data_IF_643042234853
#
_entry.id   IF_643042234853
#
_cell.length_a   1.000
_cell.length_b   1.000
_cell.length_c   1.000
_cell.angle_alpha   90.00
_cell.angle_beta   90.00
_cell.angle_gamma   90.00
#
_symmetry.space_group_name_H-M   'P 1'
#
loop_
_entity.id
_entity.type
_entity.pdbx_description
1 polymer ?
#
# COMPACT_ATOMS: atom_id res chain seq x y z
N UNK A 1 -79.04 -36.96 22.69
CA UNK A 1 -78.31 -35.26 22.68
C UNK A 1 -76.68 -35.22 22.21
N UNK A 2 -76.37 -33.88 21.88
CA UNK A 2 -75.44 -33.82 21.08
C UNK A 2 -73.84 -32.93 21.80
N UNK A 3 -72.99 -33.20 20.77
CA UNK A 3 -72.11 -32.01 21.06
C UNK A 3 -70.85 -32.47 20.74
N UNK A 4 -69.55 -31.80 19.27
CA UNK A 4 -69.99 -31.09 19.00
C UNK A 4 -68.28 -30.43 18.13
N UNK A 5 -68.35 -29.91 17.21
CA UNK A 5 -66.97 -29.61 17.01
C UNK A 5 -66.31 -28.66 16.82
N UNK A 6 -64.69 -28.62 17.39
CA UNK A 6 -64.03 -27.22 17.47
C UNK A 6 -63.02 -27.81 16.90
N UNK A 7 -61.76 -27.35 15.85
CA UNK A 7 -62.16 -25.95 14.94
C UNK A 7 -59.93 -26.03 15.37
N UNK A 8 -59.66 -26.05 14.13
CA UNK A 8 -58.44 -25.37 13.81
C UNK A 8 -57.86 -24.26 13.46
N UNK A 9 -56.80 -23.87 13.93
CA UNK A 9 -55.84 -23.57 13.26
C UNK A 9 -54.52 -23.69 13.00
N UNK A 10 -53.72 -23.08 11.56
CA UNK A 10 -52.92 -23.53 10.51
C UNK A 10 -51.75 -22.08 11.51
N UNK A 11 -50.18 -22.50 11.84
CA UNK A 11 -49.26 -21.34 11.51
C UNK A 11 -47.84 -21.79 12.31
N UNK A 12 -47.50 -22.56 11.62
CA UNK A 12 -45.72 -22.75 12.03
C UNK A 12 -45.25 -21.42 10.66
N UNK A 13 -44.51 -20.24 11.13
CA UNK A 13 -44.23 -19.56 10.42
C UNK A 13 -42.78 -20.07 10.33
N UNK A 14 -42.52 -20.48 8.84
CA UNK A 14 -41.44 -20.99 7.73
C UNK A 14 -40.50 -19.49 7.65
N UNK A 15 -39.35 -18.84 8.40
CA UNK A 15 -39.00 -17.81 8.37
C UNK A 15 -37.39 -17.80 8.81
N UNK A 16 -36.85 -18.75 8.16
CA UNK A 16 -35.67 -18.58 7.84
C UNK A 16 -35.09 -17.75 6.78
N UNK A 17 -35.29 -16.42 6.85
CA UNK A 17 -35.03 -15.36 5.92
C UNK A 17 -33.73 -15.25 6.20
N UNK A 18 -32.26 -15.75 5.46
CA UNK A 18 -30.99 -16.03 4.99
C UNK A 18 -31.02 -14.57 4.32
N UNK A 19 -30.91 -13.56 5.00
CA UNK A 19 -30.53 -11.95 4.68
C UNK A 19 -28.79 -12.50 4.53
N UNK A 20 -28.42 -13.03 3.15
CA UNK A 20 -27.38 -12.80 2.64
C UNK A 20 -27.09 -11.13 2.02
N UNK A 21 -26.44 -10.65 3.43
CA UNK A 21 -25.68 -9.27 3.13
C UNK A 21 -24.80 -9.37 2.69
N UNK A 22 -24.99 -9.46 1.35
CA UNK A 22 -23.69 -9.53 0.45
C UNK A 22 -23.08 -8.38 0.02
N UNK A 23 -22.99 -7.59 1.07
CA UNK A 23 -21.77 -6.45 1.33
C UNK A 23 -20.77 -6.91 0.02
N UNK A 24 -20.61 -6.38 -0.90
CA UNK A 24 -19.33 -7.32 -1.64
C UNK A 24 -17.94 -6.52 -1.64
N UNK A 25 -17.11 -8.07 -1.28
CA UNK A 25 -15.76 -7.82 -0.84
C UNK A 25 -15.18 -6.28 -1.34
N UNK A 26 -14.51 -5.62 0.04
CA UNK A 26 -13.47 -4.26 -0.68
C UNK A 26 -12.71 -5.06 -2.07
N UNK A 27 -12.73 -3.69 -2.92
CA UNK A 27 -11.80 -3.95 -4.41
C UNK A 27 -11.04 -3.13 -4.14
N UNK A 28 -9.93 -3.32 -4.98
CA UNK A 28 -8.76 -2.16 -5.51
C UNK A 28 -9.69 -1.50 -6.39
N UNK A 29 -8.74 0.21 -5.84
CA UNK A 29 -9.29 1.65 -6.84
C UNK A 29 -9.36 1.05 -8.38
N UNK A 30 -10.28 1.39 -9.23
CA UNK A 30 -10.32 1.20 -10.27
C UNK A 30 -10.33 2.37 -11.11
N UNK A 31 -9.54 2.03 -12.57
CA UNK A 31 -9.57 3.45 -13.36
C UNK A 31 -10.75 4.45 -13.29
N UNK A 32 -12.05 3.70 -13.39
CA UNK A 32 -13.40 4.37 -13.03
C UNK A 32 -13.19 5.99 -11.95
N UNK A 33 -12.52 5.05 -10.84
CA UNK A 33 -12.22 5.80 -9.66
C UNK A 33 -11.31 6.81 -9.36
N UNK A 34 -10.56 6.88 -10.66
CA UNK A 34 -9.48 7.60 -11.02
C UNK A 34 -9.66 9.12 -10.23
N UNK A 35 -10.75 10.13 -10.88
CA UNK A 35 -11.05 11.33 -10.26
C UNK A 35 -11.46 11.45 -8.90
N UNK A 36 -11.61 10.49 -8.05
CA UNK A 36 -11.88 10.10 -6.47
C UNK A 36 -10.35 10.19 -6.02
N UNK A 37 -9.84 9.34 -6.61
CA UNK A 37 -8.41 9.31 -5.69
C UNK A 37 -7.76 10.22 -5.24
N UNK A 38 -7.85 11.02 -6.10
CA UNK A 38 -6.89 12.92 -5.87
C UNK A 38 -7.68 13.33 -4.71
N UNK A 39 -8.92 13.49 -4.76
CA UNK A 39 -9.61 13.87 -3.73
C UNK A 39 -9.63 12.88 -2.42
N UNK A 40 -9.79 11.68 -2.18
CA UNK A 40 -9.43 10.86 -1.02
C UNK A 40 -7.72 10.91 -0.47
N UNK A 41 -6.76 11.33 -0.94
CA UNK A 41 -5.59 11.52 -0.67
C UNK A 41 -5.59 12.82 -0.18
N UNK A 42 -6.17 14.39 -0.81
CA UNK A 42 -6.52 15.26 -0.06
C UNK A 42 -6.94 15.08 0.97
N UNK A 43 -8.35 14.48 1.06
CA UNK A 43 -9.38 14.35 2.60
C UNK A 43 -8.51 13.75 3.34
N UNK A 44 -7.71 12.69 3.50
CA UNK A 44 -6.44 12.26 4.03
C UNK A 44 -5.82 13.42 4.87
N UNK A 45 -5.14 14.15 3.73
CA UNK A 45 -4.04 15.25 4.66
C UNK A 45 -4.79 16.07 5.14
N UNK A 46 -6.05 16.84 4.68
CA UNK A 46 -6.72 17.45 5.57
C UNK A 46 -7.33 16.94 7.03
N UNK A 47 -7.43 15.76 6.88
CA UNK A 47 -7.95 14.65 8.19
C UNK A 47 -6.38 14.92 9.44
N UNK A 48 -5.12 14.70 8.57
CA UNK A 48 -4.29 14.98 9.64
C UNK A 48 -3.77 15.94 10.53
N UNK A 49 -3.96 17.23 9.13
CA UNK A 49 -4.08 18.49 9.67
C UNK A 49 -4.61 18.77 11.14
N UNK A 50 -5.54 18.43 11.32
CA UNK A 50 -6.44 17.97 12.88
C UNK A 50 -6.17 17.62 13.70
N UNK A 51 -5.06 16.26 13.28
CA UNK A 51 -4.85 15.82 14.36
C UNK A 51 -3.40 16.42 15.45
N UNK A 52 -3.98 16.01 16.52
CA UNK A 52 -3.11 16.57 18.05
C UNK A 52 -1.76 16.15 17.60
N UNK A 53 -1.54 14.95 17.25
CA UNK A 53 -0.15 14.05 17.29
C UNK A 53 0.65 14.83 16.11
N UNK A 54 0.01 15.53 14.72
CA UNK A 54 0.48 16.28 13.64
C UNK A 54 1.07 17.50 13.70
N UNK A 55 -0.29 18.05 15.35
CA UNK A 55 -0.08 19.71 15.51
C UNK A 55 1.53 19.66 16.43
N UNK A 56 1.67 18.79 17.09
CA UNK A 56 3.24 18.66 18.21
C UNK A 56 3.98 18.85 17.25
N UNK A 57 4.22 18.14 16.08
CA UNK A 57 5.28 18.50 14.96
C UNK A 57 5.54 20.05 14.44
N UNK A 58 4.59 20.82 14.59
CA UNK A 58 4.72 22.17 14.45
C UNK A 58 5.50 22.48 13.31
N UNK A 59 4.77 21.69 12.08
CA UNK A 59 4.63 22.18 10.80
C UNK A 59 4.58 23.49 10.37
N UNK A 60 5.99 23.89 9.37
CA UNK A 60 5.92 25.19 8.94
C UNK A 60 4.74 25.28 7.68
N UNK A 61 4.72 24.34 7.27
CA UNK A 61 3.32 24.18 6.52
C UNK A 61 2.21 22.90 6.06
N UNK A 62 0.96 23.44 5.82
CA UNK A 62 0.20 22.11 5.99
C UNK A 62 0.95 20.44 5.31
N UNK A 63 0.43 19.74 6.38
CA UNK A 63 0.82 18.38 6.05
C UNK A 63 0.72 17.61 4.67
N UNK A 64 -0.09 17.77 3.89
CA UNK A 64 0.32 17.65 2.46
C UNK A 64 1.45 18.49 1.79
N UNK A 65 1.33 19.36 1.89
CA UNK A 65 2.82 20.29 1.14
C UNK A 65 4.33 19.69 2.07
N UNK A 66 4.25 19.47 3.06
CA UNK A 66 5.13 19.35 4.20
C UNK A 66 5.54 18.04 3.71
N UNK A 67 4.64 16.73 3.90
CA UNK A 67 4.58 15.17 3.59
C UNK A 67 4.66 15.26 1.97
N UNK A 68 4.33 15.62 1.07
CA UNK A 68 4.97 15.36 -0.36
C UNK A 68 6.02 16.70 -0.79
N UNK A 69 6.79 17.36 0.27
CA UNK A 69 7.48 17.68 -0.30
C UNK A 69 8.95 16.47 0.05
N UNK A 70 8.76 15.91 1.39
CA UNK A 70 9.71 14.43 2.13
C UNK A 70 9.87 13.40 1.06
N UNK A 71 8.06 13.51 0.18
CA UNK A 71 7.87 12.48 -0.96
C UNK A 71 8.74 12.63 -1.66
N UNK A 72 9.19 14.03 -2.36
CA UNK A 72 9.73 14.69 -3.22
C UNK A 72 11.41 13.94 -3.47
N UNK A 73 12.10 14.24 -2.05
CA UNK A 73 13.56 14.48 -1.78
C UNK A 73 13.67 13.00 -1.35
N UNK A 74 13.05 11.63 -1.03
CA UNK A 74 13.27 10.57 -1.23
C UNK A 74 13.27 10.12 -2.86
N UNK A 75 12.28 10.69 -3.57
CA UNK A 75 12.10 10.41 -4.78
C UNK A 75 13.69 10.68 -6.02
N UNK A 76 14.50 11.93 -5.26
CA UNK A 76 15.25 12.83 -6.20
C UNK A 76 16.59 11.95 -5.35
N UNK A 77 16.31 11.08 -4.61
CA UNK A 77 17.29 10.24 -3.94
C UNK A 77 17.33 8.83 -3.70
N UNK A 78 16.99 8.04 -5.29
CA UNK A 78 17.08 6.54 -5.14
C UNK A 78 18.10 5.95 -4.64
N UNK A 79 18.45 5.09 -3.87
CA UNK A 79 18.83 4.03 -2.70
C UNK A 79 20.18 3.48 -4.22
N UNK A 80 21.00 2.38 -4.13
CA UNK A 80 21.86 1.83 -4.06
C UNK A 80 21.40 0.32 -4.22
N UNK A 81 21.20 -0.08 -6.15
CA UNK A 81 20.42 -1.04 -5.90
C UNK A 81 21.29 -2.29 -5.98
N UNK A 82 22.65 -2.26 -7.21
CA UNK A 82 22.94 -2.91 -7.57
C UNK A 82 24.46 -2.99 -6.65
N UNK A 83 25.09 -4.06 -6.62
CA UNK A 83 26.50 -4.26 -5.92
C UNK A 83 26.63 -3.70 -4.71
N UNK A 84 25.61 -3.83 -3.85
CA UNK A 84 24.93 -3.62 -2.65
C UNK A 84 26.36 -4.18 -1.88
N UNK A 85 26.06 -5.45 -1.94
CA UNK A 85 27.74 -6.01 -1.07
C UNK A 85 29.15 -5.99 -2.01
N UNK A 86 29.19 -5.41 -2.62
CA UNK A 86 30.90 -5.26 -3.02
C UNK A 86 31.36 -4.78 -2.16
N UNK A 87 30.91 -3.39 -1.62
CA UNK A 87 31.33 -2.71 -0.49
C UNK A 87 30.58 -2.61 1.27
N UNK A 88 31.29 -2.76 2.02
CA UNK A 88 30.57 -2.45 3.46
C UNK A 88 29.65 -1.39 3.35
N UNK A 89 30.97 0.01 2.88
CA UNK A 89 30.01 1.15 3.36
C UNK A 89 28.84 1.70 2.69
N UNK A 90 28.20 1.01 1.31
CA UNK A 90 27.14 0.45 0.69
C UNK A 90 26.13 0.46 1.33
N UNK A 91 26.79 -1.25 1.42
CA UNK A 91 25.49 -1.41 2.81
C UNK A 91 24.88 -1.13 4.27
N UNK A 92 25.84 -0.06 4.42
CA UNK A 92 25.64 1.13 5.75
C UNK A 92 24.91 2.21 5.14
N UNK A 93 25.16 2.86 3.69
CA UNK A 93 24.16 3.49 3.80
C UNK A 93 23.11 3.15 2.78
N UNK A 94 22.81 2.21 2.33
CA UNK A 94 21.62 1.41 2.32
C UNK A 94 20.95 1.05 3.14
N UNK A 95 21.34 0.81 4.50
CA UNK A 95 20.62 0.20 5.86
C UNK A 95 20.16 1.52 6.77
N UNK A 96 20.79 2.76 6.64
CA UNK A 96 20.36 4.37 6.92
C UNK A 96 19.54 4.96 5.65
N UNK A 97 19.12 4.64 4.45
CA UNK A 97 19.14 5.78 3.60
C UNK A 97 17.65 6.31 4.48
N UNK A 98 16.55 5.95 4.66
CA UNK A 98 15.76 6.90 4.95
C UNK A 98 15.94 8.48 5.67
N UNK A 99 16.66 7.28 6.66
CA UNK A 99 17.49 8.63 7.87
C UNK A 99 18.19 9.76 7.25
N UNK A 100 19.02 9.52 6.47
CA UNK A 100 19.99 10.38 5.55
C UNK A 100 19.39 11.38 4.76
N UNK A 101 18.65 10.83 4.44
CA UNK A 101 17.92 11.60 3.57
C UNK A 101 16.51 12.35 4.57
N UNK A 102 15.65 12.14 5.54
CA UNK A 102 15.02 12.42 5.98
C UNK A 102 15.18 13.17 7.51
N UNK A 103 16.56 12.70 7.96
CA UNK A 103 16.42 13.14 9.23
C UNK A 103 15.97 12.45 10.54
N UNK A 104 16.19 12.94 11.42
CA UNK A 104 15.38 12.32 12.61
C UNK A 104 13.98 12.37 12.86
N UNK A 105 13.59 13.62 12.63
CA UNK A 105 12.57 13.86 13.27
C UNK A 105 11.68 14.19 12.19
N UNK A 106 11.22 13.87 10.90
CA UNK A 106 10.85 13.66 9.92
C UNK A 106 10.59 11.96 9.86
N UNK A 107 11.93 11.54 10.18
CA UNK A 107 11.51 9.72 10.70
C UNK A 107 10.32 9.82 11.81
N UNK A 108 10.58 10.64 12.83
CA UNK A 108 9.74 10.50 13.81
C UNK A 108 8.22 10.40 13.04
N UNK A 109 8.15 11.38 12.57
CA UNK A 109 6.83 12.13 12.10
C UNK A 109 5.97 11.04 11.45
N UNK A 110 7.01 10.34 10.25
CA UNK A 110 6.12 9.81 9.19
C UNK A 110 6.10 7.96 10.25
N UNK A 111 6.66 7.67 10.81
CA UNK A 111 6.74 6.54 11.70
C UNK A 111 5.39 6.67 12.62
N UNK A 112 4.97 7.84 13.00
CA UNK A 112 3.75 8.51 14.21
C UNK A 112 2.36 8.12 13.02
N UNK A 113 2.54 8.92 11.71
CA UNK A 113 1.51 9.20 10.75
C UNK A 113 1.13 7.06 10.53
N UNK A 114 2.50 6.52 10.03
CA UNK A 114 1.74 5.04 10.03
C UNK A 114 1.11 4.16 11.10
N UNK A 115 1.56 5.21 12.38
CA UNK A 115 0.96 4.07 13.35
C UNK A 115 -0.11 4.64 13.90
N UNK A 116 -0.57 5.63 13.82
CA UNK A 116 -2.12 6.24 14.52
C UNK A 116 -3.30 6.27 13.14
N UNK A 117 -2.70 6.47 11.76
CA UNK A 117 -3.71 6.02 10.78
C UNK A 117 -3.70 5.12 10.03
N UNK A 118 -3.04 3.81 10.29
CA UNK A 118 -2.53 2.63 9.90
C UNK A 118 -3.94 2.12 9.25
N UNK A 119 -5.23 2.22 9.42
CA UNK A 119 -6.49 1.99 9.24
C UNK A 119 -6.78 2.87 7.64
N UNK A 120 -5.99 3.85 7.27
CA UNK A 120 -6.16 4.57 6.43
C UNK A 120 -5.05 4.64 5.14
N UNK A 121 -3.88 3.73 5.86
CA UNK A 121 -2.59 4.26 4.79
C UNK A 121 -2.85 3.27 3.50
N UNK A 122 -3.70 1.99 3.59
CA UNK A 122 -3.84 0.90 2.92
C UNK A 122 -4.52 1.87 1.51
N UNK A 123 -5.81 2.48 1.83
CA UNK A 123 -6.32 3.24 0.68
C UNK A 123 -5.49 4.32 0.42
N UNK A 124 -4.79 4.88 0.92
CA UNK A 124 -4.24 5.60 0.62
C UNK A 124 -2.61 5.44 -0.33
N UNK A 125 -2.21 4.62 -0.36
CA UNK A 125 -1.56 3.72 -1.18
C UNK A 125 -2.09 3.33 -2.74
N UNK A 126 -3.53 2.74 -2.47
CA UNK A 126 -3.95 2.44 -3.36
C UNK A 126 -4.31 4.02 -4.40
N UNK A 127 -4.74 4.26 -3.83
CA UNK A 127 -5.44 5.52 -4.69
C UNK A 127 -4.00 6.42 -4.96
N UNK A 128 -2.72 6.36 -4.94
CA UNK A 128 -1.20 6.92 -5.18
C UNK A 128 -1.07 6.14 -6.09
N UNK A 129 -1.46 4.63 -6.24
CA UNK A 129 -0.98 3.53 -7.28
C UNK A 129 -1.56 3.68 -8.48
N UNK A 130 -3.07 4.06 -8.38
CA UNK A 130 -3.94 4.40 -9.15
C UNK A 130 -3.20 5.24 -10.15
N UNK A 131 -3.33 6.35 -9.46
CA UNK A 131 -2.65 7.92 -9.95
C UNK A 131 -1.77 7.66 -10.78
N UNK A 132 -0.36 7.06 -10.49
CA UNK A 132 0.68 6.14 -10.42
C UNK A 132 0.80 5.84 -11.82
N UNK A 133 -0.10 4.46 -12.25
CA UNK A 133 -0.37 3.79 -12.78
C UNK A 133 -1.58 4.57 -14.25
N UNK A 134 -2.02 5.20 -13.89
CA UNK A 134 -3.35 5.54 -15.25
C UNK A 134 -2.93 7.25 -15.28
N UNK A 135 -2.69 7.67 -14.58
CA UNK A 135 -1.86 9.08 -14.98
C UNK A 135 -0.78 9.90 -13.90
N UNK A 136 -0.27 10.09 -14.03
CA UNK A 136 1.14 10.04 -13.39
C UNK A 136 1.03 11.34 -13.42
N UNK A 137 0.86 12.26 -14.98
CA UNK A 137 1.25 13.57 -15.00
C UNK A 137 0.35 14.57 -13.81
N UNK A 138 -0.49 13.80 -13.51
CA UNK A 138 -1.56 14.40 -12.23
C UNK A 138 -0.97 14.93 -11.05
N UNK A 139 0.40 13.88 -10.28
CA UNK A 139 0.45 13.96 -9.61
C UNK A 139 1.35 15.17 -9.31
N UNK A 140 2.30 15.84 -10.63
CA UNK A 140 3.03 17.21 -10.46
C UNK A 140 2.10 18.39 -10.35
N UNK A 141 0.81 18.14 -10.96
CA UNK A 141 -0.27 19.81 -11.27
C UNK A 141 -1.10 19.36 -9.70
N UNK A 142 -1.35 18.31 -9.13
CA UNK A 142 -2.52 17.65 -8.04
C UNK A 142 -1.62 17.82 -6.70
N UNK A 143 -0.69 17.12 -6.97
CA UNK A 143 0.36 17.04 -5.27
C UNK A 143 1.70 17.11 -5.43
N UNK A 144 1.78 18.31 -6.08
CA UNK A 144 3.58 18.57 -6.48
C UNK A 144 4.56 17.82 -5.87
N UNK A 145 3.95 16.31 -6.66
CA UNK A 145 5.20 15.08 -6.69
C UNK A 145 5.36 15.34 -8.39
N UNK A 146 6.64 15.39 -8.81
CA UNK A 146 7.17 14.89 -9.90
C UNK A 146 7.97 13.50 -9.53
N UNK A 147 7.99 12.62 -10.32
CA UNK A 147 8.53 10.99 -10.21
C UNK A 147 9.62 11.35 -11.41
N UNK A 148 11.02 11.13 -10.46
CA UNK A 148 12.09 11.56 -12.03
C UNK A 148 11.80 9.55 -12.27
N UNK A 149 12.55 9.62 -13.35
CA UNK A 149 13.03 8.52 -14.38
C UNK A 149 13.89 7.51 -13.68
N UNK A 150 12.87 6.30 -13.85
CA UNK A 150 13.40 5.45 -12.58
C UNK A 150 13.36 5.29 -11.38
N UNK A 151 13.19 6.22 -10.86
CA UNK A 151 12.94 6.55 -9.29
C UNK A 151 12.48 5.60 -8.47
N UNK A 152 10.88 5.03 -8.99
CA UNK A 152 9.72 4.43 -8.13
C UNK A 152 10.28 2.53 -8.29
N UNK A 153 11.00 2.35 -9.46
CA UNK A 153 11.59 1.42 -9.82
C UNK A 153 12.91 0.89 -9.14
N UNK A 154 13.61 2.08 -9.30
CA UNK A 154 14.95 1.75 -8.20
C UNK A 154 14.78 1.51 -6.74
N UNK A 155 13.50 2.27 -6.04
CA UNK A 155 12.68 1.87 -5.00
C UNK A 155 12.18 0.35 -4.56
N UNK A 156 11.52 0.24 -5.80
CA UNK A 156 10.97 -1.31 -5.65
C UNK A 156 11.87 -2.08 -6.19
N UNK A 157 12.93 -2.39 -6.74
CA UNK A 157 13.94 -3.35 -6.93
C UNK A 157 15.23 -3.18 -5.25
N UNK A 158 15.33 -2.11 -4.70
CA UNK A 158 16.00 -1.92 -3.10
C UNK A 158 15.23 -2.43 -1.96
N UNK A 159 13.75 -2.21 -2.05
CA UNK A 159 12.96 -3.34 -1.57
C UNK A 159 13.21 -4.80 -1.67
N UNK A 160 12.96 -5.08 -2.50
CA UNK A 160 12.29 -6.75 -3.06
C UNK A 160 14.22 -7.57 -3.68
N UNK A 161 15.08 -6.57 -3.46
CA UNK A 161 16.27 -7.51 -3.59
C UNK A 161 17.60 -6.76 -3.13
N UNK A 162 17.59 -5.98 -2.28
CA UNK A 162 18.80 -5.24 -1.53
C UNK A 162 18.54 -6.08 -0.13
N UNK A 163 19.89 -6.01 0.38
CA UNK A 163 19.77 -6.41 2.12
C UNK A 163 19.55 -5.28 2.85
N UNK A 164 19.69 -3.86 2.71
CA UNK A 164 19.12 -2.95 2.92
C UNK A 164 17.57 -2.40 3.17
N UNK A 165 16.90 -2.88 2.27
CA UNK A 165 15.84 -2.59 1.76
C UNK A 165 15.40 -3.89 2.79
N UNK A 166 15.21 -4.93 2.28
CA UNK A 166 15.07 -5.93 2.99
C UNK A 166 15.16 -5.94 4.59
N UNK A 167 15.57 -5.31 5.53
CA UNK A 167 16.11 -4.87 6.33
C UNK A 167 15.31 -3.82 7.08
N UNK A 168 14.84 -3.01 6.31
CA UNK A 168 13.75 -1.93 6.66
C UNK A 168 12.29 -2.82 6.89
N UNK A 169 12.00 -3.25 5.78
CA UNK A 169 10.87 -4.07 5.59
C UNK A 169 11.09 -4.98 7.21
N UNK A 170 11.67 -5.74 7.74
CA UNK A 170 11.91 -6.72 8.14
C UNK A 170 11.62 -5.90 9.88
N UNK A 171 11.85 -4.71 9.83
CA UNK A 171 11.44 -3.48 11.10
C UNK A 171 10.35 -2.92 11.20
N UNK A 172 9.28 -3.22 10.14
CA UNK A 172 7.92 -2.48 9.86
C UNK A 172 7.24 -3.88 10.33
N UNK A 173 5.79 -3.04 11.17
CA UNK A 173 4.66 -3.99 11.18
C UNK A 173 4.04 -4.94 9.53
N UNK A 174 3.67 -6.11 9.95
CA UNK A 174 2.83 -6.60 8.56
C UNK A 174 2.51 -6.11 7.72
N UNK A 175 1.22 -5.18 8.01
CA UNK A 175 0.49 -4.22 6.99
C UNK A 175 1.55 -3.20 6.22
N UNK A 176 1.97 -2.91 6.92
CA UNK A 176 3.21 -2.04 6.03
C UNK A 176 4.21 -2.55 5.34
N UNK A 177 4.66 -3.78 5.92
CA UNK A 177 5.85 -4.65 4.91
C UNK A 177 4.70 -5.32 4.22
N UNK A 178 3.71 -5.64 3.80
CA UNK A 178 2.62 -6.02 2.60
C UNK A 178 2.46 -5.14 2.04
N UNK A 179 1.94 -4.29 1.94
CA UNK A 179 1.68 -3.60 1.16
C UNK A 179 2.86 -2.53 0.42
N UNK A 180 4.26 -2.51 0.90
CA UNK A 180 5.25 -2.05 0.13
C UNK A 180 5.75 -2.88 -1.03
N UNK A 181 5.19 -4.22 -0.19
CA UNK A 181 5.73 -5.44 -0.99
C UNK A 181 5.16 -5.58 -2.38
N UNK A 182 4.12 -5.61 -2.07
CA UNK A 182 3.17 -5.54 -3.37
C UNK A 182 3.00 -4.69 -3.91
N UNK A 183 3.30 -3.33 -3.93
CA UNK A 183 3.47 -2.51 -4.94
C UNK A 183 4.70 -2.21 -5.83
N UNK A 184 5.98 -2.64 -4.65
CA UNK A 184 7.39 -3.10 -5.49
C UNK A 184 7.08 -3.86 -6.53
N UNK A 185 6.16 -5.38 -6.42
CA UNK A 185 6.01 -6.36 -7.06
C UNK A 185 5.77 -5.80 -8.36
N UNK A 186 4.25 -4.75 -8.10
CA UNK A 186 3.43 -4.06 -9.19
C UNK A 186 4.67 -3.23 -9.81
N UNK A 187 5.49 -2.71 -9.93
CA UNK A 187 6.32 -1.81 -10.28
C UNK A 187 7.49 -2.32 -10.75
N UNK A 188 8.03 -3.68 -10.67
CA UNK A 188 8.79 -4.51 -11.06
C UNK A 188 8.03 -5.50 -12.37
N UNK A 189 7.22 -5.42 -11.76
CA UNK A 189 6.27 -6.44 -12.51
C UNK A 189 5.70 -5.28 -14.32
N UNK A 190 5.71 -4.30 -13.98
CA UNK A 190 5.33 -3.36 -15.30
C UNK A 190 6.51 -3.18 -16.46
N UNK A 191 7.61 -2.57 -15.01
CA UNK A 191 9.00 -3.17 -15.93
C UNK A 191 9.41 -4.36 -16.35
N UNK A 192 8.75 -5.20 -16.35
CA UNK A 192 9.23 -6.68 -17.49
C UNK A 192 8.43 -6.53 -18.33
N UNK A 193 7.20 -5.98 -18.20
CA UNK A 193 6.39 -6.12 -19.66
C UNK A 193 6.50 -4.98 -20.59
N UNK A 194 6.98 -4.11 -20.04
CA UNK A 194 8.10 -2.54 -20.49
C UNK A 194 9.37 -2.81 -20.97
N UNK A 195 9.71 -4.32 -20.84
CA UNK A 195 11.58 -4.54 -21.25
C UNK A 195 12.25 -3.66 -20.49
N UNK A 196 11.96 -3.46 -19.15
CA UNK A 196 12.62 -1.88 -18.35
C UNK A 196 13.41 -2.38 -17.01
N UNK A 197 13.61 -3.49 -16.89
CA UNK A 197 13.62 -4.44 -15.73
C UNK A 197 15.90 -4.55 -15.84
N UNK A 198 16.01 -3.62 -15.81
CA UNK A 198 17.37 -3.10 -16.03
C UNK A 198 18.31 -4.05 -15.20
N UNK A 199 17.93 -4.48 -13.61
CA UNK A 199 18.28 -4.84 -12.76
C UNK A 199 18.85 -6.40 -12.36
N UNK A 200 17.10 -7.08 -13.38
CA UNK A 200 17.05 -8.67 -13.61
C UNK A 200 16.69 -9.14 -12.33
N UNK A 201 15.79 -8.33 -11.43
CA UNK A 201 14.98 -8.40 -10.01
C UNK A 201 13.92 -9.81 -11.11
N UNK A 202 13.93 -10.78 -9.73
CA UNK A 202 13.30 -12.10 -10.41
C UNK A 202 12.22 -12.12 -8.96
N UNK A 203 10.99 -12.20 -9.42
CA UNK A 203 10.07 -11.52 -8.83
C UNK A 203 9.11 -12.38 -7.67
N UNK A 204 9.54 -13.56 -8.67
CA UNK A 204 8.62 -15.00 -8.34
C UNK A 204 9.10 -15.44 -6.79
N UNK A 205 10.21 -15.13 -5.77
CA UNK A 205 10.53 -15.28 -4.35
C UNK A 205 9.46 -14.26 -3.42
N UNK A 206 9.46 -13.11 -4.42
CA UNK A 206 8.48 -12.27 -3.25
C UNK A 206 6.84 -12.30 -3.74
N UNK A 207 6.32 -12.70 -4.78
CA UNK A 207 5.07 -13.32 -4.49
C UNK A 207 5.06 -14.22 -3.68
N UNK A 208 5.93 -15.49 -3.65
CA UNK A 208 5.72 -16.97 -3.30
C UNK A 208 5.73 -16.30 -1.46
N UNK A 209 6.52 -15.49 -1.32
CA UNK A 209 6.30 -15.28 0.36
C UNK A 209 5.34 -14.13 0.98
N UNK A 210 5.19 -13.14 -0.76
CA UNK A 210 3.71 -12.50 -0.11
C UNK A 210 2.23 -12.80 0.03
N UNK A 211 2.40 -14.05 -0.90
CA UNK A 211 1.16 -14.22 -1.34
C UNK A 211 1.04 -15.44 0.36
N UNK A 212 1.93 -16.49 0.68
CA UNK A 212 2.09 -16.87 2.23
C UNK A 212 1.60 -15.70 3.10
N UNK A 213 2.11 -14.80 3.44
CA UNK A 213 2.31 -14.02 4.41
C UNK A 213 0.76 -13.54 4.26
N UNK A 214 -0.07 -13.25 3.31
CA UNK A 214 -1.46 -12.36 3.27
C UNK A 214 -2.35 -13.38 3.72
N UNK A 215 -2.27 -14.90 3.09
CA UNK A 215 -2.73 -16.20 3.74
C UNK A 215 -2.69 -16.25 4.64
N UNK A 216 -1.97 -16.47 5.73
CA UNK A 216 -1.38 -17.04 6.98
C UNK A 216 -1.47 -15.69 7.80
N UNK A 217 -1.37 -14.57 7.20
CA UNK A 217 -1.66 -13.01 8.20
C UNK A 217 -2.99 -12.51 8.98
N UNK A 218 -3.71 -13.27 9.99
CA UNK A 218 -4.97 -12.18 11.00
C UNK A 218 -4.92 -11.05 9.94
N UNK A 219 -6.17 -11.15 9.15
CA UNK A 219 -6.61 -10.43 8.08
C UNK A 219 -6.48 -9.11 8.11
N UNK A 220 -5.04 -8.16 8.07
CA UNK A 220 -5.04 -6.98 8.76
C UNK A 220 -5.20 -6.12 7.03
N UNK A 221 -5.54 -6.64 6.31
CA UNK A 221 -5.43 -5.80 4.89
C UNK A 221 -6.70 -5.73 4.66
N UNK A 222 -7.47 -4.35 4.12
CA UNK A 222 -9.04 -4.20 3.55
C UNK A 222 -9.15 -4.90 2.28
N UNK A 223 -8.23 -4.89 1.46
CA UNK A 223 -8.36 -5.08 -0.07
C UNK A 223 -7.69 -6.67 -0.43
N UNK A 224 -7.35 -7.60 1.14
CA UNK A 224 -7.08 -8.98 0.77
C UNK A 224 -7.03 -9.76 0.03
N UNK A 225 -8.31 -10.14 -0.68
CA UNK A 225 -9.27 -10.90 -1.80
C UNK A 225 -8.33 -10.50 -2.76
N UNK A 226 -8.52 -8.97 -3.33
CA UNK A 226 -8.05 -7.99 -4.34
C UNK A 226 -6.86 -8.36 -4.69
N UNK A 227 -5.98 -8.11 -3.39
CA UNK A 227 -3.64 -8.47 -3.62
C UNK A 227 -3.57 -9.96 -3.66
N UNK A 228 -4.92 -10.89 -3.63
CA UNK A 228 -4.33 -12.51 -3.90
C UNK A 228 -4.84 -12.69 -4.88
N UNK A 229 -6.20 -12.42 -5.44
CA UNK A 229 -6.14 -12.61 -6.82
C UNK A 229 -5.21 -11.88 -8.14
N UNK A 230 -4.89 -10.76 -7.80
CA UNK A 230 -3.36 -10.47 -8.41
C UNK A 230 -1.99 -11.04 -8.18
N UNK A 231 -2.20 -11.72 -6.67
CA UNK A 231 -0.55 -12.19 -6.75
C UNK A 231 -0.60 -14.11 -7.43
N UNK A 232 -1.49 -14.64 -7.94
CA UNK A 232 -1.72 -15.52 -7.99
C UNK A 232 -1.86 -15.43 -9.54
N UNK A 233 -2.39 -14.72 -9.80
CA UNK A 233 -2.00 -14.09 -11.77
C UNK A 233 -0.86 -13.95 -12.05
N UNK A 234 -0.23 -13.54 -10.90
CA UNK A 234 1.07 -12.92 -11.46
C UNK A 234 2.41 -14.65 -11.08
N UNK A 235 1.88 -15.20 -10.20
CA UNK A 235 2.43 -16.15 -9.50
C UNK A 235 2.31 -17.29 -11.13
N UNK A 236 1.56 -17.58 -11.65
CA UNK A 236 1.05 -18.45 -12.95
C UNK A 236 1.51 -17.93 -14.22
N UNK A 237 2.27 -16.28 -14.26
CA UNK A 237 3.03 -15.93 -15.19
C UNK A 237 4.52 -15.92 -15.30
N UNK A 238 5.32 -15.94 -13.77
CA UNK A 238 6.11 -16.20 -13.09
C UNK A 238 6.38 -17.59 -13.41
N UNK A 239 6.17 -18.14 -13.26
CA UNK A 239 6.19 -20.13 -12.71
C UNK A 239 7.20 -20.42 -13.65
#
# INVERSE_FOLDING_TARGET
>A
MPLNQEGLPHGVPDNLTEGTDSTPLPTLPTKEQLPLATEKINAFYQTLDQQEYIKAHHLEAPSRIYITSLLQKILDNPPVVTRETDDLLTILKNSAHFFRILGKDNIILIKEILNQDKDKIEEVMANYSLILTEKPDSLGNDLSLKIPENALYEYACFFLNTMGGKLYLARRDSLSRMLVTYYAIQVVHHANIEEKNKYGVQLQPAIDLLTSEIEIGGNPLHYKEAYLDTLYDLKEKYQ
#
